data_IF_194415268500
#
_entry.id   IF_194415268500
#
_cell.length_a   1.000
_cell.length_b   1.000
_cell.length_c   1.000
_cell.angle_alpha   90.00
_cell.angle_beta   90.00
_cell.angle_gamma   90.00
#
_symmetry.space_group_name_H-M   'P 1'
#
loop_
_entity.id
_entity.type
_entity.pdbx_description
1 polymer ?
#
# COMPACT_ATOMS: atom_id res chain seq x y z
N UNK A 1 -4.05 21.47 12.16
CA UNK A 1 -4.08 20.74 10.62
C UNK A 1 -3.40 19.56 10.22
N UNK A 2 -3.89 18.36 9.41
CA UNK A 2 -3.11 17.09 8.77
C UNK A 2 -3.62 17.23 7.27
N UNK A 3 -3.35 16.71 6.57
CA UNK A 3 -3.61 15.74 5.20
C UNK A 3 -3.33 14.45 5.00
N UNK A 4 -3.99 14.17 4.71
CA UNK A 4 -4.25 12.74 4.28
C UNK A 4 -3.73 12.24 3.32
N UNK A 5 -2.93 11.85 2.79
CA UNK A 5 -1.95 11.14 2.00
C UNK A 5 -2.27 9.35 1.39
N UNK A 6 -3.49 9.66 0.88
CA UNK A 6 -3.84 7.78 1.07
C UNK A 6 -4.06 6.80 -0.05
N UNK A 7 -4.71 5.88 0.26
CA UNK A 7 -5.28 4.61 -0.53
C UNK A 7 -5.61 5.17 -1.97
N UNK A 8 -6.97 6.33 -1.61
CA UNK A 8 -7.20 6.96 -2.99
C UNK A 8 -6.34 7.43 -3.82
N UNK A 9 -4.89 7.90 -3.27
CA UNK A 9 -3.90 8.00 -4.57
C UNK A 9 -3.16 6.95 -4.74
N UNK A 10 -3.67 5.69 -4.81
CA UNK A 10 -3.29 4.75 -5.28
C UNK A 10 -2.18 4.86 -5.91
N UNK A 11 -0.99 4.98 -5.17
CA UNK A 11 0.36 4.95 -6.04
C UNK A 11 0.71 3.85 -6.62
N UNK A 12 0.11 3.05 -6.34
CA UNK A 12 0.15 1.49 -7.11
C UNK A 12 -0.37 1.69 -8.39
N UNK A 13 -1.76 2.02 -8.62
CA UNK A 13 -2.47 1.88 -9.59
C UNK A 13 -1.80 2.61 -10.92
N UNK A 14 -0.79 3.44 -10.53
CA UNK A 14 0.20 4.94 -11.31
C UNK A 14 0.95 4.23 -12.27
N UNK A 15 1.96 3.31 -11.94
CA UNK A 15 2.87 3.46 -12.44
C UNK A 15 2.42 2.33 -13.92
N UNK A 16 1.72 2.18 -14.11
CA UNK A 16 0.98 0.94 -15.22
C UNK A 16 -0.58 1.42 -15.78
N UNK A 17 -0.84 2.62 -15.37
CA UNK A 17 -2.23 3.31 -15.84
C UNK A 17 -2.37 3.79 -17.36
N UNK A 18 -1.11 3.85 -17.62
CA UNK A 18 -0.73 4.51 -18.90
C UNK A 18 -0.39 3.37 -19.88
N UNK A 19 0.35 1.94 -19.01
CA UNK A 19 0.65 1.09 -19.93
C UNK A 19 -0.26 0.19 -20.28
N UNK A 20 -1.55 -0.41 -19.50
CA UNK A 20 -2.05 -1.03 -19.36
C UNK A 20 -3.62 -0.74 -19.96
N UNK A 21 -3.77 0.12 -20.58
CA UNK A 21 -4.86 0.49 -21.59
C UNK A 21 -5.48 0.03 -22.27
N UNK A 22 -5.73 -1.84 -21.93
CA UNK A 22 -5.75 -2.48 -22.94
C UNK A 22 -7.15 -3.01 -22.60
N UNK A 23 -7.98 -3.50 -23.67
CA UNK A 23 -9.05 -3.63 -23.57
C UNK A 23 -9.37 -5.24 -22.92
N UNK A 24 -8.17 -6.19 -22.94
CA UNK A 24 -7.91 -7.24 -21.61
C UNK A 24 -8.08 -7.20 -20.70
N UNK A 25 -9.11 -7.14 -19.97
CA UNK A 25 -8.76 -7.55 -18.30
C UNK A 25 -7.90 -8.19 -17.77
N UNK A 26 -7.50 -9.35 -18.18
CA UNK A 26 -5.81 -9.89 -17.57
C UNK A 26 -4.62 -9.42 -18.07
N UNK A 27 -5.01 -8.28 -19.29
CA UNK A 27 -3.05 -7.60 -19.49
C UNK A 27 -3.25 -6.11 -18.64
N UNK A 28 -4.69 -5.89 -18.13
CA UNK A 28 -4.85 -4.17 -17.84
C UNK A 28 -4.26 -4.43 -16.06
N UNK A 29 -3.99 -5.30 -15.23
CA UNK A 29 -3.64 -5.54 -14.34
C UNK A 29 -2.06 -6.56 -14.33
N UNK A 30 -0.76 -6.03 -14.08
CA UNK A 30 0.50 -6.29 -14.40
C UNK A 30 0.89 -7.39 -13.04
N UNK A 31 -0.23 -6.99 -12.04
CA UNK A 31 0.33 -8.32 -10.97
C UNK A 31 -0.04 -9.74 -11.86
N UNK A 32 -1.16 -9.29 -12.00
CA UNK A 32 -1.74 -10.57 -12.97
C UNK A 32 -1.01 -11.47 -13.80
N UNK A 33 -0.58 -10.58 -14.81
CA UNK A 33 0.29 -10.87 -16.12
C UNK A 33 1.29 -11.75 -15.30
N UNK A 34 1.99 -10.77 -14.22
CA UNK A 34 3.40 -11.52 -13.60
C UNK A 34 3.09 -12.68 -12.83
N UNK A 35 1.75 -13.06 -12.25
CA UNK A 35 1.56 -14.16 -11.69
C UNK A 35 1.58 -15.41 -12.80
N UNK A 36 0.71 -15.13 -13.96
CA UNK A 36 0.73 -16.09 -15.00
C UNK A 36 2.30 -16.59 -15.96
N UNK A 37 2.87 -15.50 -16.12
CA UNK A 37 3.74 -15.86 -17.16
C UNK A 37 4.75 -16.66 -15.27
N UNK A 38 4.86 -16.44 -14.01
CA UNK A 38 6.10 -16.66 -13.28
C UNK A 38 5.34 -17.45 -12.43
N UNK A 39 4.75 -17.82 -11.91
CA UNK A 39 3.96 -17.69 -11.08
C UNK A 39 3.86 -17.60 -9.50
N UNK A 40 3.81 -17.96 -8.39
CA UNK A 40 4.44 -16.98 -6.77
C UNK A 40 5.40 -16.26 -6.98
N UNK A 41 6.43 -16.72 -8.10
CA UNK A 41 7.68 -16.29 -7.72
C UNK A 41 7.82 -14.79 -8.60
N UNK A 42 6.82 -15.03 -10.12
CA UNK A 42 6.55 -14.21 -10.64
C UNK A 42 6.10 -12.54 -9.90
N UNK A 43 4.72 -12.70 -9.06
CA UNK A 43 4.39 -12.25 -8.29
C UNK A 43 4.69 -11.60 -7.40
N UNK A 44 5.65 -12.32 -6.58
CA UNK A 44 6.68 -12.07 -5.88
C UNK A 44 7.55 -10.86 -5.86
N UNK A 45 8.06 -11.13 -7.35
CA UNK A 45 8.70 -9.97 -8.01
C UNK A 45 8.07 -8.47 -8.57
N UNK A 46 7.04 -8.45 -8.46
CA UNK A 46 6.06 -7.28 -8.74
C UNK A 46 5.96 -6.78 -7.67
N UNK A 47 5.26 -7.49 -6.71
CA UNK A 47 4.21 -6.86 -5.56
C UNK A 47 5.60 -6.45 -4.84
N UNK A 48 4.96 -4.75 -4.48
CA UNK A 48 5.77 -4.31 -3.20
C UNK A 48 7.91 -3.66 -3.93
N UNK A 49 7.33 -3.80 -5.02
CA UNK A 49 8.72 -3.35 -5.63
C UNK A 49 8.29 -2.05 -6.62
N UNK A 50 10.02 -1.30 -6.92
CA UNK A 50 9.82 -0.44 -7.97
C UNK A 50 9.42 -0.81 -9.35
N UNK A 51 8.65 -2.12 -9.75
CA UNK A 51 7.65 -2.37 -11.02
C UNK A 51 6.46 -1.85 -10.59
N UNK A 52 6.05 -1.98 -9.25
CA UNK A 52 4.81 -1.82 -9.25
C UNK A 52 4.55 -0.50 -8.87
N UNK A 53 5.33 0.14 -8.08
CA UNK A 53 5.25 1.01 -6.95
C UNK A 53 5.78 2.62 -7.50
N UNK A 54 5.82 4.24 -7.74
CA UNK A 54 6.57 5.03 -7.95
C UNK A 54 6.83 5.14 -6.49
N UNK A 55 8.12 4.88 -5.90
CA UNK A 55 8.28 5.97 -4.50
C UNK A 55 9.11 7.11 -4.89
N UNK A 56 9.29 7.00 -6.20
CA UNK A 56 9.81 8.22 -6.51
C UNK A 56 8.86 9.23 -6.40
N UNK A 57 7.33 9.53 -6.53
CA UNK A 57 6.70 10.42 -6.40
C UNK A 57 6.05 10.66 -5.14
N UNK A 58 6.26 9.35 -4.26
CA UNK A 58 6.08 9.44 -2.74
C UNK A 58 7.10 10.42 -2.02
N UNK A 59 8.24 10.34 -2.76
CA UNK A 59 9.97 10.92 -2.06
C UNK A 59 9.46 12.29 -2.02
N UNK A 60 9.00 12.83 -3.59
CA UNK A 60 8.77 14.07 -4.34
C UNK A 60 7.87 14.82 -3.18
N UNK A 61 6.59 14.24 -2.67
CA UNK A 61 5.26 14.71 -2.06
C UNK A 61 5.40 14.95 -0.67
N UNK A 62 6.63 13.14 -0.11
CA UNK A 62 6.90 14.10 1.15
C UNK A 62 8.10 15.21 1.69
N UNK A 63 8.90 14.99 0.51
CA UNK A 63 9.98 16.17 0.59
C UNK A 63 9.64 17.97 0.12
N UNK A 64 8.88 18.05 -0.54
CA UNK A 64 8.00 19.20 -0.66
C UNK A 64 7.19 19.55 0.21
N UNK A 65 6.40 18.64 1.31
CA UNK A 65 5.50 18.80 2.42
C UNK A 65 7.05 19.15 3.64
N UNK A 66 7.79 18.80 3.53
CA UNK A 66 8.95 18.74 4.64
C UNK A 66 9.54 20.08 4.34
N UNK A 67 9.68 20.79 3.18
CA UNK A 67 10.31 22.10 2.97
C UNK A 67 9.32 23.10 2.79
N UNK A 68 8.01 23.05 3.43
CA UNK A 68 7.06 24.14 3.71
C UNK A 68 6.27 24.32 2.14
N UNK A 69 6.34 23.42 1.50
CA UNK A 69 5.42 23.92 0.27
C UNK A 69 3.91 24.10 0.30
N UNK A 70 3.51 25.34 -0.15
CA UNK A 70 2.26 26.15 0.60
C UNK A 70 1.31 25.28 -0.33
N UNK A 71 1.53 24.79 -1.64
CA UNK A 71 0.78 23.71 -2.19
C UNK A 71 1.52 22.72 -2.93
N UNK A 72 1.04 21.09 -3.13
CA UNK A 72 1.66 20.50 -3.54
C UNK A 72 0.59 19.70 -4.81
N UNK A 73 1.21 18.81 -6.00
CA UNK A 73 1.30 18.58 -6.88
C UNK A 73 0.48 17.44 -6.59
N UNK A 74 -1.08 17.00 -6.54
CA UNK A 74 -1.74 15.32 -6.26
C UNK A 74 -1.33 14.26 -7.29
N UNK A 75 -1.43 13.62 -8.17
CA UNK A 75 -1.59 12.38 -9.00
C UNK A 75 -3.24 12.09 -8.42
N UNK A 76 -4.41 12.02 -8.61
CA UNK A 76 -5.58 11.51 -8.38
C UNK A 76 -6.05 10.22 -9.41
N UNK A 77 -6.63 9.16 -8.81
CA UNK A 77 -7.40 7.96 -9.55
C UNK A 77 -8.51 7.80 -9.52
N UNK A 78 -9.51 7.96 -10.40
CA UNK A 78 -10.76 7.46 -10.48
C UNK A 78 -10.86 6.38 -10.21
N UNK A 79 -12.14 5.66 -10.59
CA UNK A 79 -12.45 3.78 -10.57
C UNK A 79 -12.65 3.42 -11.99
N UNK A 80 -12.53 4.59 -12.96
CA UNK A 80 -12.96 4.00 -14.10
C UNK A 80 -11.28 4.27 -15.18
N UNK A 81 -11.52 3.57 -16.19
CA UNK A 81 -9.92 3.72 -16.70
C UNK A 81 -10.39 4.94 -17.88
N UNK A 82 -8.86 5.99 -17.25
CA UNK A 82 -9.07 7.43 -18.02
C UNK A 82 -9.47 8.57 -17.04
N UNK A 83 -9.87 8.20 -15.78
CA UNK A 83 -10.37 9.08 -14.82
C UNK A 83 -8.70 9.01 -14.23
N UNK A 84 -7.80 10.00 -14.44
CA UNK A 84 -6.53 10.24 -13.71
C UNK A 84 -6.14 11.93 -14.17
N UNK A 85 -6.20 12.43 -13.38
CA UNK A 85 -5.58 14.13 -13.03
C UNK A 85 -4.95 14.47 -12.10
N UNK A 86 -4.25 15.56 -12.13
CA UNK A 86 -3.89 16.06 -11.23
C UNK A 86 -4.20 17.42 -10.82
N UNK A 87 -4.11 17.46 -9.39
CA UNK A 87 -4.77 18.22 -8.28
C UNK A 87 -3.57 18.93 -7.68
N UNK A 88 -3.59 20.25 -8.02
CA UNK A 88 -3.45 21.07 -6.95
C UNK A 88 -3.98 21.42 -5.49
N UNK A 89 -2.98 20.90 -3.98
CA UNK A 89 -3.49 20.79 -3.51
C UNK A 89 -2.72 22.27 -1.85
N UNK A 90 -3.61 22.30 -1.55
CA UNK A 90 -2.98 23.66 -0.35
C UNK A 90 -2.76 22.72 0.65
N UNK A 91 -1.33 23.04 1.04
CA UNK A 91 -0.85 22.56 2.67
C UNK A 91 -0.52 23.53 3.34
N UNK A 92 -0.63 24.76 2.99
CA UNK A 92 -0.41 26.06 3.34
C UNK A 92 -0.10 26.20 5.35
N UNK A 93 -1.55 25.88 5.64
CA UNK A 93 -1.49 25.40 7.05
C UNK A 93 -1.48 24.07 7.44
N UNK A 94 -1.08 22.76 6.30
CA UNK A 94 -0.89 21.90 7.08
C UNK A 94 0.39 21.57 7.94
N UNK A 95 0.58 21.03 9.09
CA UNK A 95 1.37 20.40 9.76
C UNK A 95 1.85 19.21 9.77
N UNK A 96 1.26 18.25 9.96
CA UNK A 96 1.35 16.89 9.77
C UNK A 96 0.32 16.26 8.50
N UNK A 97 1.24 15.54 7.63
CA UNK A 97 1.29 14.93 6.40
C UNK A 97 1.23 13.31 6.81
N UNK A 98 -0.04 12.58 6.67
CA UNK A 98 -0.43 11.36 6.92
C UNK A 98 -0.51 10.48 5.56
N UNK A 99 0.40 9.46 5.55
CA UNK A 99 0.41 8.82 4.28
C UNK A 99 -0.23 7.48 5.03
N UNK A 100 -1.28 6.96 4.44
CA UNK A 100 -1.64 5.23 4.81
C UNK A 100 -1.79 4.83 3.32
N UNK A 101 -1.04 3.66 3.67
CA UNK A 101 -0.47 2.83 2.21
C UNK A 101 0.37 1.38 3.05
N UNK A 102 -0.20 0.44 1.74
CA UNK A 102 0.46 -1.31 2.75
C UNK A 102 1.81 -0.89 2.21
N UNK A 103 2.46 -0.26 1.71
CA UNK A 103 4.30 -0.67 1.64
C UNK A 103 4.79 0.71 2.67
N UNK A 104 4.21 1.45 3.00
CA UNK A 104 4.57 2.58 4.13
C UNK A 104 5.97 2.65 4.37
N UNK A 105 6.11 1.29 5.01
CA UNK A 105 7.42 0.66 5.88
C UNK A 105 8.79 0.34 4.41
N UNK A 106 8.80 0.29 3.32
CA UNK A 106 9.46 -0.34 2.39
C UNK A 106 10.56 0.41 2.35
N UNK A 107 12.01 -0.74 2.11
CA UNK A 107 13.24 0.53 2.26
C UNK A 107 13.20 0.77 0.92
N UNK A 108 12.16 0.90 -0.12
CA UNK A 108 12.59 2.07 -1.32
C UNK A 108 11.98 3.18 -0.87
N UNK A 109 11.30 3.57 0.40
CA UNK A 109 11.00 4.77 0.68
C UNK A 109 11.38 5.02 2.83
N UNK A 110 11.94 6.31 2.26
CA UNK A 110 12.83 6.87 4.07
C UNK A 110 12.00 8.33 4.78
N UNK A 111 11.21 8.70 3.51
CA UNK A 111 10.77 10.01 3.88
C UNK A 111 9.45 10.19 5.16
N UNK A 112 9.08 9.09 5.46
CA UNK A 112 8.46 9.42 6.94
C UNK A 112 9.03 9.28 8.36
N UNK A 113 8.82 10.40 8.86
CA UNK A 113 9.53 10.59 10.18
C UNK A 113 8.73 9.33 11.54
N UNK A 114 7.64 9.22 11.12
CA UNK A 114 7.03 8.44 12.36
C UNK A 114 6.55 6.62 11.39
N UNK A 115 7.38 6.29 10.74
CA UNK A 115 6.43 4.59 10.52
C UNK A 115 6.11 4.13 11.55
N UNK A 116 4.33 3.58 11.30
CA UNK A 116 3.59 2.91 11.94
C UNK A 116 3.45 1.78 10.81
N UNK A 117 3.27 0.30 11.72
CA UNK A 117 2.79 -0.62 11.45
C UNK A 117 1.29 -1.02 12.26
N UNK A 118 0.25 -0.75 11.10
CA UNK A 118 -1.18 -1.23 11.65
C UNK A 118 -0.86 -3.05 11.28
N UNK A 119 -0.93 -3.85 12.22
CA UNK A 119 -0.97 -5.31 12.35
C UNK A 119 -2.59 -5.74 12.58
N UNK A 120 -2.49 -6.40 11.48
CA UNK A 120 -3.53 -7.17 11.29
C UNK A 120 -3.26 -8.26 9.96
N UNK A 121 -3.81 -9.40 10.13
CA UNK A 121 -3.50 -10.65 9.50
C UNK A 121 -4.70 -10.71 8.28
N UNK A 122 -4.78 -11.56 7.18
CA UNK A 122 -6.15 -11.60 6.13
C UNK A 122 -7.02 -12.15 6.76
N UNK A 123 -7.26 -12.96 7.44
CA UNK A 123 -8.33 -13.72 7.96
C UNK A 123 -8.53 -12.48 9.08
N UNK A 124 -7.99 -11.58 10.07
CA UNK A 124 -8.73 -10.54 10.77
C UNK A 124 -9.63 -9.77 9.87
N UNK A 125 -9.31 -9.76 9.05
CA UNK A 125 -9.18 -8.03 8.02
C UNK A 125 -10.91 -8.73 6.99
N UNK A 126 -10.79 -10.31 7.11
CA UNK A 126 -11.91 -11.20 5.98
C UNK A 126 -13.37 -10.45 6.11
N UNK A 127 -13.80 -10.43 7.42
CA UNK A 127 -14.66 -9.49 7.25
C UNK A 127 -15.13 -8.17 6.89
N UNK A 128 -14.34 -7.70 6.65
CA UNK A 128 -14.49 -6.43 6.42
C UNK A 128 -14.33 -6.13 4.74
N UNK A 129 -13.24 -7.06 4.56
CA UNK A 129 -13.08 -7.08 2.89
C UNK A 129 -14.35 -7.39 2.25
N UNK A 130 -15.32 -8.51 2.86
CA UNK A 130 -16.19 -9.16 2.47
C UNK A 130 -17.06 -7.99 2.25
N UNK A 131 -17.57 -7.41 3.51
CA UNK A 131 -18.76 -6.20 3.80
C UNK A 131 -18.26 -4.84 2.47
N UNK A 132 -16.26 -4.49 2.51
CA UNK A 132 -16.28 -4.16 1.03
C UNK A 132 -16.53 -4.77 -0.27
N UNK A 133 -16.60 -5.66 -0.31
CA UNK A 133 -16.82 -5.86 -1.75
C UNK A 133 -16.41 -5.63 -2.75
N UNK A 134 -15.33 -4.82 -2.88
CA UNK A 134 -14.67 -4.17 -4.34
C UNK A 134 -14.67 -4.69 -5.51
N UNK A 135 -14.69 -6.07 -5.65
CA UNK A 135 -13.96 -6.38 -6.96
C UNK A 135 -15.16 -7.95 -7.12
N UNK A 136 -16.03 -8.01 -6.16
CA UNK A 136 -16.55 -9.41 -5.97
C UNK A 136 -16.06 -10.39 -5.82
N UNK A 137 -14.59 -10.66 -5.30
CA UNK A 137 -13.64 -12.06 -5.51
C UNK A 137 -13.02 -11.73 -4.02
N UNK A 138 -13.59 -11.23 -3.09
CA UNK A 138 -12.88 -11.20 -1.61
C UNK A 138 -12.05 -12.55 -1.28
N UNK A 139 -12.43 -13.48 -1.51
CA UNK A 139 -11.81 -14.69 -2.02
C UNK A 139 -11.51 -15.59 -2.61
N UNK A 140 -11.21 -15.38 -3.20
CA UNK A 140 -10.46 -15.99 -4.33
C UNK A 140 -8.95 -16.64 -4.45
N UNK A 141 -8.53 -17.73 -4.48
CA UNK A 141 -7.52 -18.07 -4.46
C UNK A 141 -6.39 -17.28 -4.63
N UNK A 142 -6.28 -16.53 -6.23
CA UNK A 142 -5.31 -15.42 -6.39
C UNK A 142 -5.67 -14.74 -4.86
N UNK A 143 -6.78 -13.87 -4.91
CA UNK A 143 -6.95 -12.67 -4.24
C UNK A 143 -5.87 -13.43 -2.64
N UNK A 144 -6.13 -14.70 -1.94
CA UNK A 144 -5.12 -14.90 -1.26
C UNK A 144 -4.41 -15.24 -1.20
N UNK A 145 -3.45 -15.61 -2.29
CA UNK A 145 -2.15 -15.57 -2.54
C UNK A 145 -1.36 -14.38 -2.37
N UNK A 146 -2.04 -13.70 -3.18
CA UNK A 146 -1.23 -11.58 -3.01
C UNK A 146 -1.53 -11.10 -1.31
N UNK A 147 -2.54 -11.70 -0.46
CA UNK A 147 -2.73 -10.99 0.61
C UNK A 147 -1.60 -11.99 1.46
N UNK A 148 -1.11 -13.21 1.52
CA UNK A 148 -0.03 -13.77 1.91
C UNK A 148 1.41 -13.09 1.68
N UNK A 149 1.24 -12.85 0.40
CA UNK A 149 2.72 -12.61 -0.45
C UNK A 149 2.79 -10.95 0.34
N UNK A 150 1.52 -10.03 0.50
CA UNK A 150 1.86 -9.07 1.16
C UNK A 150 1.99 -8.54 2.62
N UNK A 151 1.84 -10.20 3.21
CA UNK A 151 1.75 -10.26 5.07
C UNK A 151 3.34 -10.58 5.20
N UNK A 152 3.63 -11.22 3.91
CA UNK A 152 5.38 -11.61 4.60
C UNK A 152 5.90 -10.64 4.00
N UNK A 153 5.64 -9.87 2.84
CA UNK A 153 6.22 -8.09 3.11
C UNK A 153 6.22 -7.48 4.00
N UNK A 154 5.14 -7.12 4.58
CA UNK A 154 4.85 -6.15 6.35
C UNK A 154 5.33 -7.21 7.01
N UNK A 155 6.26 -8.17 7.22
CA UNK A 155 6.54 -8.74 8.02
C UNK A 155 7.97 -8.48 8.19
N UNK A 156 8.61 -8.97 7.51
CA UNK A 156 10.14 -8.14 6.68
C UNK A 156 10.19 -6.48 7.00
N UNK A 157 9.59 -6.10 7.09
CA UNK A 157 9.23 -4.09 6.93
C UNK A 157 8.96 -4.01 8.31
N UNK A 158 8.60 -4.63 9.50
CA UNK A 158 8.20 -4.77 10.59
C UNK A 158 9.03 -4.29 11.70
N UNK A 159 10.30 -4.51 11.48
CA UNK A 159 11.44 -3.60 12.44
C UNK A 159 12.11 -2.32 12.35
N UNK A 160 11.11 -1.63 11.56
CA UNK A 160 11.29 -0.03 10.82
C UNK A 160 10.17 0.81 11.50
N UNK A 161 9.12 -0.21 12.09
CA UNK A 161 8.26 1.20 12.80
C UNK A 161 8.46 1.41 14.28
N UNK A 162 8.30 2.57 13.90
CA UNK A 162 8.21 2.78 15.30
C UNK A 162 6.96 2.64 16.39
N UNK A 163 6.05 2.80 15.71
CA UNK A 163 4.96 2.22 16.41
C UNK A 163 4.25 1.24 15.63
N UNK A 164 3.95 0.31 17.05
CA UNK A 164 3.13 -1.14 15.89
C UNK A 164 1.48 -1.17 16.98
N UNK A 165 0.72 -1.37 15.90
CA UNK A 165 -0.40 -1.15 16.27
C UNK A 165 -1.14 -2.89 15.95
N UNK A 166 -2.16 -3.32 17.02
CA UNK A 166 -2.57 -4.28 17.26
C UNK A 166 -4.12 -3.97 16.06
N UNK A 167 -4.95 -4.75 15.76
CA UNK A 167 -6.58 -5.13 15.39
C UNK A 167 -7.21 -4.21 16.00
N UNK A 168 -6.57 -4.45 17.77
CA UNK A 168 -7.43 -3.71 18.54
C UNK A 168 -7.24 -2.48 18.70
N UNK A 169 -6.39 -2.10 18.23
CA UNK A 169 -5.46 -0.46 18.34
C UNK A 169 -4.65 -0.16 19.57
N UNK A 170 -4.03 -1.81 20.15
CA UNK A 170 -2.96 -1.80 21.05
C UNK A 170 -1.46 -1.59 20.79
N UNK A 171 -0.77 -0.86 21.56
CA UNK A 171 0.37 -0.46 20.95
C UNK A 171 1.29 -2.15 21.88
N UNK A 172 2.16 -2.14 20.47
CA UNK A 172 2.66 -3.98 20.41
C UNK A 172 4.43 -3.11 20.51
N UNK A 173 4.95 -3.51 21.38
CA UNK A 173 6.68 -3.72 21.14
C UNK A 173 7.22 -4.58 19.93
N UNK A 174 8.34 -4.80 19.27
CA UNK A 174 8.28 -5.27 18.15
C UNK A 174 8.64 -7.04 18.67
N UNK A 175 9.15 -7.45 19.69
CA UNK A 175 9.13 -8.47 20.31
C UNK A 175 7.81 -9.21 20.70
N UNK A 176 6.54 -8.19 21.17
CA UNK A 176 5.16 -8.87 20.77
C UNK A 176 4.90 -9.42 19.88
N UNK A 177 4.63 -8.24 18.97
CA UNK A 177 4.81 -8.28 17.49
C UNK A 177 4.86 -9.88 16.97
N UNK A 178 6.42 -10.08 17.17
CA UNK A 178 7.22 -10.75 16.33
C UNK A 178 6.00 -12.60 17.12
N UNK A 179 5.87 -12.37 18.17
CA UNK A 179 5.53 -13.42 18.99
C UNK A 179 4.31 -13.97 18.20
N UNK A 180 3.28 -12.92 18.37
CA UNK A 180 1.43 -12.54 17.60
C UNK A 180 1.58 -13.35 16.22
N UNK A 181 3.17 -13.32 15.51
CA UNK A 181 3.19 -13.46 14.02
C UNK A 181 3.11 -14.69 14.33
N UNK A 182 4.63 -15.52 15.00
CA UNK A 182 4.86 -17.14 14.77
C UNK A 182 3.79 -17.94 15.82
N UNK A 183 2.62 -17.16 16.59
CA UNK A 183 1.66 -17.87 17.23
C UNK A 183 0.63 -17.92 15.98
N UNK A 184 0.43 -17.32 14.85
CA UNK A 184 -0.47 -17.31 13.75
C UNK A 184 -0.72 -18.23 12.80
N UNK A 185 0.85 -18.27 12.84
CA UNK A 185 1.25 -19.50 11.27
C UNK A 185 1.42 -21.15 12.07
N UNK A 186 1.15 -21.28 13.34
CA UNK A 186 1.03 -22.07 13.54
C UNK A 186 -0.52 -22.88 14.26
N UNK A 187 -1.26 -22.08 13.80
CA UNK A 187 -2.87 -22.31 13.57
C UNK A 187 -3.10 -22.59 12.44
#
# INVERSE_FOLDING_TARGET
TSSLVGSEMCIRDRQKAGDDANENHIEKYSFIKSYIEGGKAGLRSYLGTTNEIEFSELSRITSEFKNGADSIWLKRMGRTEGELWYEDVDFSDKNILIIEWTHGNSDNYTGADIPILLNSTPQETLEHRRARNRDGKTDSPFTMRVLELEQEMLRNQAHKAKIILSKSGELLSYDEYCKLMEESENK
#
